data_IF_720420914775
#
_entry.id   IF_720420914775
#
_cell.length_a   1.000
_cell.length_b   1.000
_cell.length_c   1.000
_cell.angle_alpha   90.00
_cell.angle_beta   90.00
_cell.angle_gamma   90.00
#
_symmetry.space_group_name_H-M   'P 1'
#
loop_
_entity.id
_entity.type
_entity.pdbx_description
1 polymer ?
#
# COMPACT_ATOMS: atom_id res chain seq x y z
N UNK A 1 -6.76 -4.22 8.37
CA UNK A 1 -6.92 -5.25 7.33
C UNK A 1 -6.21 -4.81 5.93
N UNK A 2 -5.41 -6.49 5.29
CA UNK A 2 -4.06 -6.62 4.81
C UNK A 2 -4.79 -7.21 3.48
N UNK A 3 -4.77 -6.31 2.26
CA UNK A 3 -4.96 -7.09 0.76
C UNK A 3 -3.31 -7.05 0.41
N UNK A 4 -3.07 -8.01 0.56
CA UNK A 4 -1.61 -9.01 0.14
C UNK A 4 -2.28 -10.58 -0.15
N UNK A 5 -2.59 -10.89 -1.26
CA UNK A 5 -2.67 -12.65 -1.76
C UNK A 5 -2.88 -12.64 -2.92
N UNK A 6 -1.62 -13.33 -3.71
CA UNK A 6 -2.24 -13.32 -4.65
C UNK A 6 -2.52 -14.47 -5.24
N UNK A 7 -3.11 -15.11 -4.19
CA UNK A 7 -4.63 -16.64 -4.63
C UNK A 7 -5.46 -16.51 -4.58
N UNK A 8 -6.26 -15.84 -3.75
CA UNK A 8 -7.41 -15.67 -3.20
C UNK A 8 -7.61 -14.40 -2.21
N UNK A 9 -8.74 -13.96 -2.64
CA UNK A 9 -9.41 -13.43 -1.26
C UNK A 9 -8.78 -12.36 -0.49
N UNK A 10 -9.67 -11.90 0.36
CA UNK A 10 -9.58 -10.60 1.61
C UNK A 10 -8.98 -11.32 2.30
N UNK A 11 -7.74 -10.81 2.86
CA UNK A 11 -7.07 -11.44 3.89
C UNK A 11 -7.66 -10.49 5.38
N UNK A 12 -8.58 -10.71 6.27
CA UNK A 12 -8.41 -10.13 7.53
C UNK A 12 -7.03 -10.28 8.57
N UNK A 13 -5.76 -9.97 8.81
CA UNK A 13 -4.63 -9.58 9.74
C UNK A 13 -5.74 -9.32 10.93
N UNK A 14 -5.13 -10.18 11.68
CA UNK A 14 -5.43 -10.05 13.69
C UNK A 14 -6.64 -9.70 14.19
N UNK A 15 -7.95 -10.58 13.52
CA UNK A 15 -9.08 -11.00 13.63
C UNK A 15 -9.64 -12.60 13.74
N UNK A 16 -10.91 -13.11 13.91
CA UNK A 16 -11.34 -14.47 13.78
C UNK A 16 -12.03 -13.71 12.19
N UNK A 17 -11.18 -15.35 11.40
CA UNK A 17 -12.16 -15.09 10.11
C UNK A 17 -13.51 -15.15 10.54
N UNK A 18 -14.43 -13.89 9.48
CA UNK A 18 -15.76 -14.27 9.97
C UNK A 18 -16.21 -15.85 9.98
N UNK A 19 -17.04 -16.16 10.80
CA UNK A 19 -17.71 -17.61 10.45
C UNK A 19 -18.42 -17.83 9.28
N UNK A 20 -18.95 -16.62 8.50
CA UNK A 20 -19.69 -16.59 7.49
C UNK A 20 -18.89 -15.20 6.70
N UNK A 21 -18.40 -15.22 5.60
CA UNK A 21 -18.56 -14.50 4.43
C UNK A 21 -19.58 -13.98 4.30
N UNK A 22 -19.19 -12.50 4.17
CA UNK A 22 -20.87 -11.87 3.58
C UNK A 22 -20.71 -12.08 1.67
N UNK A 23 -21.70 -11.97 1.70
CA UNK A 23 -22.29 -12.18 -0.12
C UNK A 23 -21.10 -10.65 -0.56
N UNK A 24 -20.75 -11.21 -2.23
CA UNK A 24 -19.94 -10.35 -2.64
C UNK A 24 -20.41 -9.31 -3.17
N UNK A 25 -20.08 -7.75 -3.54
CA UNK A 25 -20.87 -6.61 -4.27
C UNK A 25 -20.85 -7.49 -5.54
N UNK A 26 -21.78 -6.88 -6.09
CA UNK A 26 -21.13 -6.71 -8.05
C UNK A 26 -19.78 -6.55 -8.76
N UNK A 27 -19.21 -5.34 -8.08
CA UNK A 27 -18.22 -4.89 -8.31
C UNK A 27 -16.97 -6.23 -7.55
N UNK A 28 -17.27 -6.84 -6.87
CA UNK A 28 -16.16 -7.81 -6.32
C UNK A 28 -16.65 -9.16 -7.33
N UNK A 29 -18.12 -9.21 -7.48
CA UNK A 29 -17.70 -10.15 -8.47
C UNK A 29 -17.99 -10.15 -9.70
N UNK A 30 -18.04 -8.95 -10.42
CA UNK A 30 -16.65 -8.41 -11.52
C UNK A 30 -15.75 -8.60 -11.58
N UNK A 31 -14.99 -8.28 -10.47
CA UNK A 31 -13.29 -8.31 -10.39
C UNK A 31 -12.80 -9.41 -9.94
N UNK A 32 -13.75 -10.54 -9.79
CA UNK A 32 -13.46 -11.86 -9.58
C UNK A 32 -13.60 -12.95 -11.15
N UNK A 33 -14.58 -12.33 -12.03
CA UNK A 33 -14.47 -12.53 -13.23
C UNK A 33 -13.62 -12.11 -14.34
N UNK A 34 -13.09 -11.03 -13.82
CA UNK A 34 -12.03 -10.28 -14.79
C UNK A 34 -10.58 -10.96 -14.20
N UNK A 35 -10.36 -11.02 -13.08
CA UNK A 35 -8.48 -11.16 -12.71
C UNK A 35 -8.36 -12.70 -13.70
N UNK A 36 -8.73 -13.91 -13.55
CA UNK A 36 -8.28 -14.81 -14.26
C UNK A 36 -8.41 -14.66 -15.90
N UNK A 37 -8.99 -13.48 -16.29
CA UNK A 37 -9.08 -13.17 -17.63
C UNK A 37 -8.07 -12.51 -18.19
N UNK A 38 -8.02 -11.46 -17.44
CA UNK A 38 -6.38 -10.43 -17.38
C UNK A 38 -5.14 -10.92 -17.73
N UNK A 39 -4.36 -11.52 -18.49
CA UNK A 39 -3.13 -11.76 -18.75
C UNK A 39 -2.19 -11.27 -17.78
N UNK A 40 -1.28 -12.10 -17.27
CA UNK A 40 -0.46 -11.54 -15.61
C UNK A 40 1.08 -12.44 -16.54
N UNK A 41 1.90 -11.48 -16.56
CA UNK A 41 3.36 -11.59 -16.81
C UNK A 41 3.77 -12.72 -15.49
N UNK A 42 3.29 -12.53 -14.47
CA UNK A 42 3.66 -12.81 -13.15
C UNK A 42 2.62 -13.45 -12.59
N UNK A 43 2.28 -14.95 -12.82
CA UNK A 43 0.57 -15.69 -12.79
C UNK A 43 1.22 -15.59 -11.29
N UNK A 44 1.64 -15.42 -10.04
CA UNK A 44 2.15 -15.65 -8.54
C UNK A 44 1.28 -14.33 -7.82
N UNK A 45 1.35 -13.22 -8.56
CA UNK A 45 0.99 -12.07 -8.40
C UNK A 45 -0.10 -11.34 -9.00
N UNK A 46 -0.64 -11.12 -8.02
CA UNK A 46 -2.08 -9.97 -8.09
C UNK A 46 -1.88 -8.48 -8.71
N UNK A 47 -2.19 -8.59 -9.92
CA UNK A 47 -2.03 -6.89 -10.49
C UNK A 47 -2.37 -6.17 -9.69
N UNK A 48 -1.82 -4.70 -9.39
CA UNK A 48 -2.18 -3.59 -8.13
C UNK A 48 -3.62 -2.77 -8.28
N UNK A 49 -3.94 -3.18 -9.70
CA UNK A 49 -5.11 -2.86 -10.07
C UNK A 49 -6.50 -3.46 -9.51
N UNK A 50 -6.17 -4.32 -9.25
CA UNK A 50 -7.35 -5.75 -8.34
C UNK A 50 -6.73 -5.52 -6.55
N UNK A 51 -5.87 -5.61 -6.54
CA UNK A 51 -5.13 -5.37 -5.13
C UNK A 51 -6.42 -3.81 -4.77
N UNK A 52 -5.87 -2.99 -5.60
CA UNK A 52 -6.68 -1.49 -5.36
C UNK A 52 -8.40 -1.70 -5.55
N UNK A 53 -8.46 -2.08 -6.09
CA UNK A 53 -10.33 -2.19 -6.31
C UNK A 53 -11.04 -2.63 -5.35
N UNK A 54 -10.42 -4.08 -5.50
CA UNK A 54 -10.77 -5.00 -4.15
C UNK A 54 -10.77 -3.81 -2.60
N UNK A 55 -9.42 -3.07 -2.44
CA UNK A 55 -9.38 -2.99 -1.13
C UNK A 55 -10.58 -1.55 -1.17
N UNK A 56 -10.83 -0.76 -2.03
CA UNK A 56 -11.75 0.23 -2.35
C UNK A 56 -12.84 -0.07 -2.04
N UNK A 57 -13.55 -0.98 -2.63
CA UNK A 57 -14.61 -2.03 -2.50
C UNK A 57 -15.07 -2.32 -0.98
N UNK A 58 -13.92 -2.99 -0.22
CA UNK A 58 -14.13 -2.92 0.47
C UNK A 58 -14.36 -1.91 1.67
N UNK A 59 -13.67 -0.83 1.57
CA UNK A 59 -13.51 0.89 2.34
C UNK A 59 -14.97 1.02 2.06
N UNK A 60 -15.63 1.36 0.74
CA UNK A 60 -17.18 1.66 0.75
C UNK A 60 -17.89 0.68 1.79
N UNK A 61 -17.51 -0.53 2.01
CA UNK A 61 -18.45 -1.52 2.15
C UNK A 61 -18.62 -1.27 4.00
N UNK A 62 -17.09 -1.37 4.11
CA UNK A 62 -16.90 -1.58 6.05
C UNK A 62 -16.62 -0.71 6.57
N UNK A 63 -16.06 0.28 5.92
CA UNK A 63 -15.44 1.45 6.62
C UNK A 63 -14.43 1.32 7.67
N UNK A 64 -13.47 0.60 7.50
CA UNK A 64 -12.23 0.43 8.12
C UNK A 64 -11.63 1.79 8.64
N UNK A 65 -11.36 1.69 10.01
CA UNK A 65 -10.57 3.15 10.38
C UNK A 65 -8.98 2.83 10.44
N UNK A 66 -8.50 1.89 9.67
CA UNK A 66 -7.18 1.40 9.14
C UNK A 66 -7.35 0.31 7.95
N UNK A 67 -6.46 0.58 7.03
CA UNK A 67 -6.28 0.03 5.73
C UNK A 67 -4.72 0.22 5.11
N UNK A 68 -4.06 -0.85 4.67
CA UNK A 68 -2.89 -1.43 4.54
C UNK A 68 -3.25 -2.05 2.79
N UNK A 69 -2.68 -1.13 2.23
CA UNK A 69 -2.71 -1.47 0.56
C UNK A 69 -1.04 -2.01 0.14
N UNK A 70 -0.86 -3.16 -0.17
CA UNK A 70 0.75 -3.63 -0.91
C UNK A 70 0.54 -3.79 -2.22
N UNK A 71 1.33 -2.95 -3.04
CA UNK A 71 1.47 -2.76 -4.66
C UNK A 71 3.21 -3.49 -4.70
N UNK A 72 2.98 -4.39 -6.03
CA UNK A 72 3.94 -4.94 -6.18
C UNK A 72 4.68 -4.95 -7.63
N UNK A 73 3.34 -4.43 -8.42
CA UNK A 73 4.21 -4.24 -9.99
C UNK A 73 5.53 -3.46 -9.77
N UNK A 74 5.76 -2.80 -9.59
CA UNK A 74 7.29 -1.88 -9.43
C UNK A 74 8.12 -2.63 -9.17
N UNK A 75 8.05 -3.92 -8.30
CA UNK A 75 8.79 -4.50 -7.96
C UNK A 75 9.41 -5.39 -8.88
N UNK A 76 8.31 -6.18 -9.02
CA UNK A 76 8.25 -7.54 -10.49
C UNK A 76 8.87 -7.17 -11.80
N UNK A 77 8.45 -5.77 -12.23
CA UNK A 77 9.08 -5.37 -13.68
C UNK A 77 10.11 -4.94 -13.47
N UNK A 78 11.03 -4.11 -12.15
CA UNK A 78 12.32 -4.29 -12.23
C UNK A 78 13.06 -5.48 -11.91
N UNK A 79 12.77 -6.58 -11.11
CA UNK A 79 13.13 -8.00 -11.08
C UNK A 79 13.25 -8.21 -12.51
N UNK A 80 12.34 -7.91 -13.38
CA UNK A 80 12.23 -8.97 -14.82
C UNK A 80 13.11 -7.54 -15.52
N UNK A 81 13.50 -6.59 -15.04
CA UNK A 81 14.43 -5.60 -16.01
C UNK A 81 14.00 -4.94 -17.12
N UNK A 82 12.27 -4.91 -17.03
CA UNK A 82 11.34 -4.27 -17.79
C UNK A 82 11.20 -2.50 -17.19
N UNK A 83 13.03 -1.93 -18.06
CA UNK A 83 12.74 -0.26 -17.41
C UNK A 83 11.26 0.39 -17.65
N UNK A 84 10.37 0.22 -18.44
CA UNK A 84 9.68 1.00 -19.41
C UNK A 84 8.07 0.53 -18.15
N UNK A 85 8.13 -0.89 -18.00
CA UNK A 85 6.91 -1.29 -17.58
C UNK A 85 7.30 -0.55 -15.90
N UNK A 86 8.26 -0.79 -15.40
CA UNK A 86 8.76 -0.39 -14.20
C UNK A 86 7.95 1.25 -13.55
N UNK A 87 8.63 2.33 -14.18
CA UNK A 87 8.10 3.56 -14.35
C UNK A 87 6.52 3.23 -14.81
N UNK A 88 6.07 2.48 -15.60
CA UNK A 88 4.37 2.82 -15.80
C UNK A 88 3.73 2.47 -14.72
N UNK A 89 4.26 1.27 -13.86
CA UNK A 89 3.50 1.17 -12.66
C UNK A 89 3.29 2.03 -11.55
N UNK A 90 4.83 2.39 -11.75
CA UNK A 90 4.53 3.82 -10.42
C UNK A 90 3.67 5.04 -11.32
N UNK A 91 4.01 5.15 -12.42
CA UNK A 91 2.74 6.05 -12.35
C UNK A 91 1.18 5.48 -12.25
N UNK A 92 0.80 4.15 -12.46
CA UNK A 92 -0.48 4.25 -12.61
C UNK A 92 -0.69 3.83 -10.49
N UNK A 93 0.46 3.34 -9.98
CA UNK A 93 0.02 3.58 -8.21
C UNK A 93 -0.21 5.10 -8.26
N UNK A 94 0.45 6.31 -8.61
CA UNK A 94 0.23 7.53 -8.37
C UNK A 94 -1.19 8.50 -8.94
N UNK A 95 -1.60 7.57 -9.98
CA UNK A 95 -2.85 7.99 -10.08
C UNK A 95 -4.39 6.76 -9.55
N UNK A 96 -3.57 5.52 -9.06
CA UNK A 96 -4.56 4.80 -7.90
C UNK A 96 -4.51 5.78 -6.43
N UNK A 97 -3.44 6.21 -5.82
CA UNK A 97 -3.29 7.05 -5.16
C UNK A 97 -4.34 8.32 -5.38
N UNK A 98 -4.06 8.72 -6.17
CA UNK A 98 -5.34 9.73 -6.44
C UNK A 98 -6.74 9.64 -6.04
N UNK A 99 -6.50 8.70 -6.98
CA UNK A 99 -8.37 7.88 -6.84
C UNK A 99 -8.95 7.99 -5.60
N UNK A 100 -8.16 7.08 -4.38
CA UNK A 100 -8.40 6.70 -3.21
C UNK A 100 -8.05 8.01 -2.59
N UNK A 101 -7.51 8.93 -2.86
CA UNK A 101 -7.43 10.75 -2.32
C UNK A 101 -8.67 11.20 -2.58
N UNK A 102 -9.22 11.53 -3.78
CA UNK A 102 -10.54 11.70 -4.01
C UNK A 102 -11.66 10.82 -3.48
N UNK A 103 -11.79 9.30 -3.21
CA UNK A 103 -12.65 9.17 -2.38
C UNK A 103 -12.59 9.19 -1.07
N UNK A 104 -11.54 9.22 -0.09
CA UNK A 104 -11.51 9.77 1.03
C UNK A 104 -11.58 10.95 1.48
N UNK A 105 -11.91 12.42 0.56
CA UNK A 105 -12.43 13.43 0.42
C UNK A 105 -13.72 13.53 -0.01
N UNK A 106 -14.32 12.88 -0.64
CA UNK A 106 -15.87 12.86 -0.69
C UNK A 106 -16.78 12.10 0.33
N UNK A 107 -16.05 11.10 0.61
CA UNK A 107 -17.14 10.10 1.56
C UNK A 107 -17.23 10.80 3.65
N UNK A 108 -18.29 10.81 4.24
CA UNK A 108 -18.61 11.89 5.03
C UNK A 108 -18.02 10.81 5.84
N UNK A 109 -17.36 9.44 6.21
CA UNK A 109 -17.00 8.57 7.10
C UNK A 109 -15.48 9.34 7.59
N UNK A 110 -14.81 9.26 6.03
CA UNK A 110 -13.14 9.40 5.97
C UNK A 110 -12.71 11.01 5.62
N UNK A 111 -13.84 12.13 5.08
CA UNK A 111 -13.53 13.29 4.97
C UNK A 111 -12.78 13.74 6.08
N UNK A 112 -11.60 14.30 5.61
CA UNK A 112 -10.86 15.67 7.20
C UNK A 112 -10.85 14.55 8.09
N UNK A 113 -10.66 13.43 8.11
CA UNK A 113 -10.07 12.46 9.38
C UNK A 113 -9.28 11.55 8.78
N UNK A 114 -9.18 10.96 7.91
CA UNK A 114 -8.12 10.44 7.56
C UNK A 114 -6.87 11.33 6.91
N UNK A 115 -5.87 10.24 7.80
CA UNK A 115 -4.15 10.67 7.35
C UNK A 115 -3.61 9.12 5.95
N UNK A 116 -3.39 9.61 5.03
CA UNK A 116 -2.67 8.79 4.05
C UNK A 116 -1.02 8.67 4.29
N UNK A 117 -0.66 7.39 4.38
CA UNK A 117 0.76 7.25 4.86
C UNK A 117 1.51 6.51 3.66
N UNK A 118 1.96 6.95 1.97
CA UNK A 118 2.90 6.15 1.27
C UNK A 118 4.52 5.85 1.73
N UNK A 119 4.52 5.23 1.37
CA UNK A 119 5.97 4.91 1.30
C UNK A 119 6.61 3.20 0.58
N UNK A 120 7.65 2.85 0.45
CA UNK A 120 8.20 1.88 -0.12
C UNK A 120 9.08 1.05 0.60
N UNK A 121 8.87 -0.26 1.21
CA UNK A 121 9.22 -1.64 1.65
C UNK A 121 11.16 -1.40 1.63
N UNK A 122 11.72 -1.03 0.53
CA UNK A 122 12.77 -0.71 0.17
C UNK A 122 13.47 -0.26 -1.24
N UNK A 123 14.89 0.12 -1.10
CA UNK A 123 14.65 0.58 -1.91
C UNK A 123 15.55 -0.19 -3.14
N UNK A 124 16.57 0.36 -4.43
CA UNK A 124 16.81 -0.50 -5.59
C UNK A 124 18.55 0.22 -5.60
N UNK A 125 19.39 -0.56 -5.72
CA UNK A 125 20.69 -0.22 -6.50
C UNK A 125 20.84 0.85 -7.60
N UNK A 126 21.47 1.81 -7.68
CA UNK A 126 21.56 3.52 -8.62
C UNK A 126 22.15 2.82 -10.07
N UNK A 127 23.02 1.88 -9.92
CA UNK A 127 23.31 0.99 -11.04
C UNK A 127 22.47 0.58 -12.14
N UNK A 128 23.21 0.76 -13.72
CA UNK A 128 22.10 -0.03 -14.94
C UNK A 128 21.87 -1.34 -14.62
N UNK A 129 22.72 -2.02 -14.09
CA UNK A 129 21.98 -3.60 -13.57
C UNK A 129 21.79 -3.76 -12.36
N UNK A 130 22.19 -2.97 -11.11
CA UNK A 130 21.95 -2.52 -9.72
C UNK A 130 20.07 -2.41 -9.51
N UNK A 131 19.36 -1.71 -10.35
CA UNK A 131 18.31 -1.21 -10.11
C UNK A 131 17.40 -2.45 -10.16
N UNK A 132 17.45 -3.67 -10.87
CA UNK A 132 17.10 -4.63 -10.90
C UNK A 132 16.66 -5.78 -9.76
N UNK A 133 17.34 -4.91 -8.58
CA UNK A 133 17.55 -5.67 -7.64
C UNK A 133 17.51 -4.83 -5.97
N UNK A 134 17.28 -5.58 -4.92
CA UNK A 134 17.46 -5.13 -3.83
C UNK A 134 18.12 -6.19 -2.46
N UNK A 135 18.28 -5.66 -1.58
CA UNK A 135 18.87 -6.50 0.09
C UNK A 135 19.60 -5.89 0.27
N UNK A 136 20.17 -6.34 1.03
CA UNK A 136 20.82 -6.26 2.32
C UNK A 136 22.96 -5.79 1.94
N UNK A 137 22.42 -6.44 0.52
CA UNK A 137 23.97 -6.20 -0.16
C UNK A 137 24.23 -5.20 -1.42
N UNK A 138 23.16 -4.90 -1.72
CA UNK A 138 22.77 -3.55 -2.89
C UNK A 138 22.75 -2.59 -2.31
N UNK A 139 23.60 -1.54 -2.41
CA UNK A 139 23.84 -0.22 -1.75
C UNK A 139 22.60 0.48 -2.45
N UNK A 140 21.81 1.41 -1.52
CA UNK A 140 20.71 2.16 -1.56
C UNK A 140 19.37 1.15 -1.38
N UNK A 141 19.51 0.53 -1.46
CA UNK A 141 18.13 -0.73 -1.01
C UNK A 141 17.51 -1.18 0.62
N UNK A 142 18.47 -0.01 1.27
CA UNK A 142 18.00 0.84 2.66
C UNK A 142 17.35 2.10 2.64
N UNK A 143 17.15 2.55 1.31
CA UNK A 143 17.14 3.91 1.44
C UNK A 143 15.43 4.19 0.38
N UNK A 144 14.53 4.41 1.16
CA UNK A 144 13.17 4.95 1.28
C UNK A 144 12.63 6.23 1.35
N UNK A 145 11.45 6.62 0.70
CA UNK A 145 10.75 7.84 1.34
C UNK A 145 9.51 7.63 1.98
N UNK A 146 9.07 7.98 2.93
CA UNK A 146 7.44 8.32 3.69
C UNK A 146 7.60 9.68 3.10
N UNK A 147 5.46 9.72 2.47
CA UNK A 147 5.04 10.66 2.49
C UNK A 147 3.70 10.39 2.86
N UNK A 148 3.40 11.80 4.05
CA UNK A 148 2.12 11.87 4.48
C UNK A 148 1.50 13.24 4.41
N UNK A 149 0.12 12.31 4.13
CA UNK A 149 -1.16 13.87 4.01
C UNK A 149 -2.30 13.90 5.09
N UNK A 150 -2.93 14.13 5.71
CA UNK A 150 -3.94 14.05 6.40
C UNK A 150 -3.93 15.36 7.28
N UNK A 151 -4.77 14.93 8.28
CA UNK A 151 -5.26 16.11 9.84
C UNK A 151 -3.63 15.82 10.19
N UNK A 152 -3.40 16.92 10.90
CA UNK A 152 -1.91 17.11 11.77
C UNK A 152 -0.91 16.87 11.15
N UNK A 153 -0.69 17.10 10.11
CA UNK A 153 -0.11 16.97 9.13
C UNK A 153 0.64 17.89 8.84
N UNK A 154 1.71 18.77 9.06
CA UNK A 154 2.05 20.04 8.59
C UNK A 154 2.56 19.83 7.36
N UNK A 155 1.79 20.75 6.16
CA UNK A 155 2.24 21.02 4.54
C UNK A 155 3.72 21.51 4.80
N UNK A 156 4.72 20.96 5.18
CA UNK A 156 6.20 21.40 4.97
C UNK A 156 7.19 21.38 3.70
N UNK A 157 6.18 19.83 2.68
CA UNK A 157 7.09 19.65 1.62
C UNK A 157 7.93 18.64 1.53
N UNK A 158 9.11 18.77 0.91
CA UNK A 158 9.86 17.57 1.10
C UNK A 158 10.76 18.25 2.36
N UNK A 159 11.03 16.98 3.27
CA UNK A 159 11.97 17.31 4.49
C UNK A 159 13.31 16.77 4.24
N UNK A 160 14.19 17.69 3.89
CA UNK A 160 16.09 17.04 3.82
C UNK A 160 16.48 16.98 4.94
N UNK A 161 15.69 16.63 6.43
CA UNK A 161 16.73 16.73 7.37
C UNK A 161 15.87 16.01 8.61
N UNK A 162 15.72 15.12 9.71
CA UNK A 162 15.25 14.62 10.59
C UNK A 162 14.89 12.97 9.90
N UNK A 163 16.08 12.06 9.78
CA UNK A 163 15.47 10.68 9.38
C UNK A 163 14.36 10.27 9.70
N UNK A 164 13.86 9.26 8.99
CA UNK A 164 12.46 8.63 9.29
C UNK A 164 13.10 6.84 9.40
N UNK A 165 12.96 5.62 9.77
CA UNK A 165 12.77 4.46 9.47
C UNK A 165 11.53 3.98 9.66
N UNK A 166 11.40 2.77 8.49
CA UNK A 166 10.18 2.51 8.19
C UNK A 166 9.58 1.61 9.47
N UNK A 167 10.30 0.92 10.69
CA UNK A 167 9.71 0.68 11.61
C UNK A 167 8.78 1.83 12.61
N UNK A 168 9.50 3.13 12.54
CA UNK A 168 8.10 4.09 13.05
C UNK A 168 6.37 3.86 12.34
N UNK A 169 6.42 3.42 10.96
CA UNK A 169 5.43 3.48 10.15
C UNK A 169 4.01 2.47 11.13
N UNK A 170 4.40 1.91 12.07
CA UNK A 170 2.71 1.03 12.73
C UNK A 170 2.19 1.85 14.03
N UNK A 171 4.17 2.72 14.18
CA UNK A 171 3.44 2.97 15.66
C UNK A 171 2.79 4.43 15.29
N UNK A 172 2.92 5.22 14.40
CA UNK A 172 2.31 6.06 13.52
C UNK A 172 0.73 5.44 13.22
N UNK A 173 0.56 4.75 12.70
CA UNK A 173 -0.29 4.49 12.32
C UNK A 173 -1.46 4.01 13.80
N UNK A 174 -1.03 3.07 14.30
CA UNK A 174 -1.64 3.10 15.47
C UNK A 174 -1.83 4.40 16.74
N UNK A 175 -0.85 5.10 16.61
CA UNK A 175 -1.23 6.51 17.34
C UNK A 175 -2.50 7.45 16.75
N UNK A 176 -2.45 7.31 15.32
CA UNK A 176 -3.67 7.83 14.69
C UNK A 176 -4.89 7.49 15.00
N UNK A 177 -5.06 6.08 14.98
CA UNK A 177 -6.44 5.36 16.04
C UNK A 177 -6.22 5.50 17.62
N UNK A 178 -5.66 5.94 18.08
CA UNK A 178 -5.35 5.62 19.83
C UNK A 178 -4.82 4.79 20.30
N UNK A 179 -4.78 4.34 19.55
CA UNK A 179 -4.09 2.75 19.63
C UNK A 179 -2.23 2.58 20.18
N UNK A 180 -1.58 2.82 21.15
CA UNK A 180 -0.26 2.27 21.78
C UNK A 180 0.34 1.11 21.02
N UNK A 181 1.20 1.73 20.04
CA UNK A 181 2.08 0.25 19.57
C UNK A 181 3.12 -0.03 20.54
N UNK A 182 3.29 -1.55 20.80
CA UNK A 182 4.42 -1.89 21.69
C UNK A 182 5.04 -2.83 21.69
N UNK A 183 5.50 -3.20 20.21
CA UNK A 183 6.32 -4.09 20.08
C UNK A 183 7.81 -3.82 19.93
N UNK A 184 8.55 -4.95 20.02
CA UNK A 184 9.80 -4.73 20.46
C UNK A 184 11.19 -3.97 19.56
N UNK A 185 10.47 -4.02 17.98
CA UNK A 185 11.47 -3.71 17.12
C UNK A 185 10.48 -2.22 16.84
N UNK A 186 9.69 -1.58 17.47
CA UNK A 186 8.92 -0.71 16.98
C UNK A 186 9.48 0.79 16.99
N UNK A 187 9.96 1.96 15.71
CA UNK A 187 10.56 3.20 16.40
C UNK A 187 9.05 3.89 16.93
N UNK A 188 9.54 5.07 17.17
CA UNK A 188 8.52 5.74 17.93
C UNK A 188 7.59 6.31 16.22
N UNK A 189 5.99 6.90 17.42
CA UNK A 189 5.45 7.61 16.29
C UNK A 189 6.47 8.79 15.30
N UNK A 190 5.74 9.15 14.25
CA UNK A 190 5.87 10.14 13.55
C UNK A 190 5.87 11.46 13.59
N UNK A 191 4.43 11.51 14.57
CA UNK A 191 3.76 12.42 14.64
C UNK A 191 3.91 12.94 15.92
#
# INVERSE_FOLDING_TARGET
>A
FIINDQRSGVFVSGGEVPAKLEPLTERETMLNQLMPATPNMIPEVRLDAFTFYYGLEYMRKNKPRVMYFSFDETDDFAHSGEYAAYLNSAHKTDQLLRELWNYLQSDGFYKGKTTLIVTTDHGRGPGADDWKSHGARIAGADQIWIAMIGPGIAPTGELTSGQRYQNQVAATLAGSVGIKYTQPKAGPSMR
#
